data_IF_142799965008
#
_entry.id   IF_142799965008
#
_cell.length_a   1.000
_cell.length_b   1.000
_cell.length_c   1.000
_cell.angle_alpha   90.00
_cell.angle_beta   90.00
_cell.angle_gamma   90.00
#
_symmetry.space_group_name_H-M   'P 1'
#
loop_
_entity.id
_entity.type
_entity.pdbx_description
1 polymer ?
#
# COMPACT_ATOMS: atom_id res chain seq x y z
N UNK A 1 -8.63 35.23 -12.91
CA UNK A 1 -7.67 35.25 -11.90
C UNK A 1 -6.10 34.10 -12.77
N UNK A 2 -4.90 34.25 -12.45
CA UNK A 2 -4.33 33.58 -13.13
C UNK A 2 -3.88 32.62 -11.81
N UNK A 3 -4.25 31.71 -11.78
CA UNK A 3 -3.79 30.15 -10.60
C UNK A 3 -2.62 29.96 -10.82
N UNK A 4 -1.95 30.59 -9.79
CA UNK A 4 0.03 30.42 -9.14
C UNK A 4 -0.09 28.53 -9.02
N UNK A 5 0.79 28.08 -9.84
CA UNK A 5 0.99 26.51 -9.71
C UNK A 5 2.72 26.76 -8.69
N UNK A 6 3.32 27.39 -8.38
CA UNK A 6 4.46 27.66 -7.48
C UNK A 6 4.07 26.71 -6.30
N UNK A 7 3.42 26.93 -5.64
CA UNK A 7 2.84 25.85 -4.41
C UNK A 7 2.87 24.45 -4.82
N UNK A 8 2.57 24.11 -5.86
CA UNK A 8 2.44 23.06 -6.09
C UNK A 8 3.42 22.10 -6.53
N UNK A 9 4.01 23.19 -8.00
CA UNK A 9 5.64 22.56 -8.17
C UNK A 9 6.28 22.08 -6.87
N UNK A 10 6.42 23.08 -5.78
CA UNK A 10 7.00 23.26 -4.44
C UNK A 10 7.04 21.64 -3.62
N UNK A 11 5.52 21.67 -3.53
CA UNK A 11 5.35 20.53 -2.38
C UNK A 11 5.74 18.89 -3.77
N UNK A 12 4.93 19.30 -4.77
CA UNK A 12 5.90 17.76 -5.72
C UNK A 12 7.39 17.46 -6.09
N UNK A 13 8.00 18.66 -6.09
CA UNK A 13 9.47 19.01 -6.32
C UNK A 13 10.27 18.31 -5.07
N UNK A 14 9.92 18.16 -3.67
CA UNK A 14 9.46 17.90 -2.21
C UNK A 14 9.83 16.41 -2.31
N UNK A 15 8.56 16.03 -2.73
CA UNK A 15 8.00 14.51 -2.59
C UNK A 15 8.82 13.79 -3.36
N UNK A 16 9.34 14.14 -4.56
CA UNK A 16 10.25 13.77 -5.99
C UNK A 16 11.45 13.67 -5.57
N UNK A 17 11.82 14.54 -4.41
CA UNK A 17 13.15 14.60 -3.55
C UNK A 17 13.28 13.47 -2.70
N UNK A 18 12.21 13.32 -2.33
CA UNK A 18 12.06 12.26 -1.10
C UNK A 18 12.14 10.75 -1.91
N UNK A 19 11.26 10.70 -2.89
CA UNK A 19 11.21 9.34 -3.64
C UNK A 19 12.59 8.93 -4.02
N UNK A 20 13.30 9.93 -4.61
CA UNK A 20 14.78 9.25 -5.35
C UNK A 20 15.58 8.99 -3.72
N UNK A 21 15.56 10.04 -2.67
CA UNK A 21 16.17 9.42 -1.65
C UNK A 21 15.85 8.04 -0.85
N UNK A 22 14.66 7.58 -1.11
CA UNK A 22 14.22 6.35 -0.86
C UNK A 22 14.70 5.06 -1.81
N UNK A 23 15.26 5.78 -3.61
CA UNK A 23 15.83 4.66 -4.02
C UNK A 23 17.20 4.19 -3.91
N UNK A 24 17.87 4.72 -2.94
CA UNK A 24 18.84 4.41 -2.02
C UNK A 24 19.09 3.15 -1.10
N UNK A 25 17.89 3.05 -0.83
CA UNK A 25 17.49 2.03 0.00
C UNK A 25 17.79 0.15 -0.90
N UNK A 26 16.82 0.59 -1.87
CA UNK A 26 17.20 -1.05 -2.60
C UNK A 26 18.57 -0.38 -3.37
N UNK A 27 19.45 0.20 -3.78
CA UNK A 27 20.48 0.28 -4.28
C UNK A 27 21.59 -0.04 -3.00
N UNK A 28 21.35 0.11 -2.18
CA UNK A 28 22.28 -0.64 -0.66
C UNK A 28 22.26 -1.82 -1.04
N UNK A 29 20.96 -2.22 -0.81
CA UNK A 29 20.70 -3.83 -1.15
C UNK A 29 21.30 -4.91 -2.55
N UNK A 30 21.09 -3.64 -3.65
CA UNK A 30 22.04 -4.39 -4.44
C UNK A 30 23.57 -4.53 -4.54
N UNK A 31 23.67 -3.61 -4.45
CA UNK A 31 25.25 -3.17 -3.86
C UNK A 31 25.82 -4.09 -3.16
N UNK A 32 25.20 -4.77 -2.04
CA UNK A 32 25.55 -5.84 -1.03
C UNK A 32 25.65 -7.70 -1.40
N UNK A 33 24.41 -7.65 -2.66
CA UNK A 33 24.66 -8.79 -3.03
C UNK A 33 25.28 -9.35 -4.45
N UNK A 34 26.26 -7.96 -4.74
CA UNK A 34 27.17 -7.80 -5.97
C UNK A 34 26.85 -7.69 -7.30
N UNK A 35 25.55 -8.00 -7.67
CA UNK A 35 25.27 -8.72 -8.58
C UNK A 35 25.00 -7.98 -10.04
N UNK A 36 25.84 -6.03 -9.97
CA UNK A 36 26.42 -5.44 -11.00
C UNK A 36 24.72 -4.52 -10.89
N UNK A 37 23.76 -4.72 -10.23
CA UNK A 37 22.38 -3.56 -10.39
C UNK A 37 22.35 -2.08 -9.99
N UNK A 38 23.49 -1.57 -9.11
CA UNK A 38 23.64 -0.38 -8.24
C UNK A 38 23.76 0.75 -9.18
N UNK A 39 24.35 0.23 -10.51
CA UNK A 39 24.17 2.23 -11.14
C UNK A 39 22.30 2.05 -11.27
N UNK A 40 21.72 1.16 -11.82
CA UNK A 40 19.97 1.34 -12.28
C UNK A 40 19.58 2.14 -10.87
N UNK A 41 20.00 1.84 -9.86
CA UNK A 41 19.09 2.94 -8.75
C UNK A 41 19.89 4.24 -8.41
N UNK A 42 21.15 4.27 -8.54
CA UNK A 42 22.05 5.48 -8.32
C UNK A 42 21.54 6.10 -9.94
N UNK A 43 21.22 5.75 -10.92
CA UNK A 43 21.04 6.74 -12.00
C UNK A 43 19.38 6.80 -11.68
N UNK A 44 18.87 6.52 -11.61
CA UNK A 44 17.24 6.93 -11.39
C UNK A 44 17.49 7.46 -10.18
N UNK A 45 17.77 7.53 -8.88
CA UNK A 45 17.65 7.99 -8.23
C UNK A 45 18.43 9.93 -8.00
N UNK A 46 19.59 9.84 -8.94
CA UNK A 46 20.36 10.96 -8.95
C UNK A 46 19.14 12.36 -9.84
N UNK A 47 18.82 11.39 -11.32
CA UNK A 47 17.23 12.24 -11.89
C UNK A 47 16.26 12.33 -11.29
N UNK A 48 15.56 11.63 -10.41
CA UNK A 48 14.69 12.08 -9.31
C UNK A 48 14.95 13.11 -8.58
N UNK A 49 16.22 12.83 -7.62
CA UNK A 49 16.76 13.94 -6.71
C UNK A 49 17.12 15.25 -7.34
N UNK A 50 17.61 15.53 -8.51
CA UNK A 50 17.87 16.50 -9.35
C UNK A 50 16.85 17.25 -9.62
N UNK A 51 15.88 16.84 -10.72
CA UNK A 51 14.31 16.95 -11.00
C UNK A 51 13.81 17.78 -9.86
N UNK A 52 13.54 16.84 -8.83
CA UNK A 52 12.28 17.31 -7.27
C UNK A 52 13.26 18.47 -6.73
N UNK A 53 14.64 18.32 -6.63
CA UNK A 53 15.16 19.47 -5.96
C UNK A 53 15.12 21.14 -7.18
N UNK A 54 15.24 20.60 -7.93
CA UNK A 54 15.27 21.94 -8.60
C UNK A 54 14.05 22.46 -8.89
N UNK A 55 12.90 21.69 -9.35
CA UNK A 55 11.59 22.39 -9.50
C UNK A 55 11.27 22.77 -7.98
N UNK A 56 11.46 22.31 -6.61
CA UNK A 56 11.15 22.57 -5.92
C UNK A 56 11.79 23.97 -5.52
N UNK A 57 13.39 24.29 -5.90
CA UNK A 57 13.55 25.63 -5.65
C UNK A 57 13.11 26.40 -6.55
N UNK A 58 12.89 26.35 -8.26
CA UNK A 58 12.38 27.00 -8.68
C UNK A 58 10.85 27.62 -8.71
N UNK A 59 10.32 26.80 -7.74
CA UNK A 59 9.28 26.60 -7.31
C UNK A 59 8.82 28.00 -5.81
N UNK A 60 10.07 27.70 -4.96
CA UNK A 60 10.40 28.30 -3.98
C UNK A 60 9.43 29.32 -3.28
N UNK A 61 8.82 30.44 -4.42
CA UNK A 61 8.54 31.49 -4.17
C UNK A 61 7.02 31.15 -3.33
N UNK A 62 6.56 30.40 -4.46
CA UNK A 62 5.13 29.87 -3.46
C UNK A 62 4.62 28.86 -2.34
N UNK A 63 6.27 29.06 -1.28
CA UNK A 63 6.22 28.45 0.09
C UNK A 63 5.25 28.63 0.35
N UNK A 64 5.00 30.15 0.78
CA UNK A 64 4.10 30.91 2.34
C UNK A 64 2.44 30.76 1.32
N UNK A 65 2.36 30.65 0.32
CA UNK A 65 0.92 30.52 0.19
C UNK A 65 0.10 29.52 0.15
N UNK A 66 -0.94 30.07 0.87
CA UNK A 66 -1.78 29.21 1.32
C UNK A 66 -2.78 27.81 0.19
N UNK A 67 -3.12 26.67 0.01
CA UNK A 67 -3.68 26.03 -1.08
C UNK A 67 -4.69 26.10 -0.52
N UNK A 68 -5.65 26.56 -2.22
CA UNK A 68 -7.18 26.35 -2.07
C UNK A 68 -7.45 25.10 -2.40
N UNK A 69 -8.96 25.11 -2.82
CA UNK A 69 -9.44 23.56 -2.84
C UNK A 69 -9.43 23.80 -4.54
N UNK A 70 -8.92 24.41 -5.63
CA UNK A 70 -8.33 24.40 -6.58
C UNK A 70 -7.06 23.77 -6.74
N UNK A 71 -6.06 24.45 -5.80
CA UNK A 71 -5.11 23.90 -6.07
C UNK A 71 -4.26 22.65 -5.26
N UNK A 72 -5.38 22.32 -4.48
CA UNK A 72 -5.00 20.97 -3.58
C UNK A 72 -5.85 19.81 -4.80
N UNK A 73 -6.60 20.16 -5.25
CA UNK A 73 -6.96 19.14 -6.38
C UNK A 73 -6.01 19.20 -7.17
N UNK A 74 -5.35 19.97 -7.68
CA UNK A 74 -4.12 19.46 -8.77
C UNK A 74 -2.94 19.72 -8.05
N UNK A 75 -2.81 19.58 -6.71
CA UNK A 75 -1.70 18.76 -6.12
C UNK A 75 -1.60 17.85 -6.00
N UNK A 76 -3.22 17.06 -5.31
CA UNK A 76 -3.38 15.73 -5.12
C UNK A 76 -3.24 15.22 -6.77
N UNK A 77 -3.63 15.34 -8.13
CA UNK A 77 -3.55 14.72 -8.89
C UNK A 77 -2.22 14.88 -9.72
N UNK A 78 -1.22 16.12 -9.68
CA UNK A 78 0.12 15.75 -9.89
C UNK A 78 0.65 15.28 -9.04
N UNK A 79 1.03 14.73 -7.51
CA UNK A 79 1.41 13.94 -7.25
C UNK A 79 1.26 12.31 -7.77
N UNK A 80 -0.21 11.99 -7.80
CA UNK A 80 -0.11 10.48 -8.52
C UNK A 80 -0.30 10.58 -9.81
N UNK A 81 0.54 11.58 -10.51
CA UNK A 81 0.84 11.39 -11.61
C UNK A 81 2.43 11.60 -11.71
N UNK A 82 3.02 12.39 -10.96
CA UNK A 82 4.69 12.84 -10.76
C UNK A 82 5.28 11.28 -10.07
N UNK A 83 4.59 10.94 -8.95
CA UNK A 83 5.44 9.73 -8.21
C UNK A 83 5.41 8.40 -9.00
N UNK A 84 4.40 7.95 -9.89
CA UNK A 84 4.72 6.70 -10.66
C UNK A 84 5.41 6.85 -11.66
N UNK A 85 5.48 8.67 -12.35
CA UNK A 85 6.10 8.26 -13.97
C UNK A 85 7.56 8.17 -13.19
N UNK A 86 8.10 8.78 -11.95
CA UNK A 86 9.80 9.30 -11.71
C UNK A 86 9.94 7.40 -10.57
N UNK A 87 9.30 6.79 -10.21
CA UNK A 87 9.13 5.64 -9.77
C UNK A 87 9.19 4.54 -10.29
N UNK A 88 9.02 5.01 -11.95
CA UNK A 88 8.93 3.61 -12.90
C UNK A 88 10.59 3.61 -13.72
N UNK A 89 10.94 4.69 -13.28
CA UNK A 89 12.72 4.64 -13.48
C UNK A 89 13.19 3.62 -13.26
N UNK A 90 13.48 2.76 -12.58
CA UNK A 90 14.11 1.65 -12.47
C UNK A 90 13.58 0.58 -12.85
N UNK A 91 12.44 0.56 -13.37
CA UNK A 91 12.11 -0.69 -14.39
C UNK A 91 12.27 -0.50 -15.63
N UNK A 92 12.59 0.73 -16.07
CA UNK A 92 13.08 0.84 -17.90
C UNK A 92 14.56 0.63 -17.85
N UNK A 93 15.08 0.99 -17.37
CA UNK A 93 16.85 1.29 -17.53
C UNK A 93 17.25 -0.18 -16.50
N UNK A 94 16.94 -0.84 -15.38
CA UNK A 94 17.00 -2.10 -14.93
C UNK A 94 17.37 -3.36 -15.41
N UNK A 95 17.08 -4.07 -14.88
CA UNK A 95 17.34 -5.97 -15.46
C UNK A 95 15.70 -6.07 -16.14
N UNK A 96 14.62 -5.47 -15.81
CA UNK A 96 13.45 -5.68 -16.58
C UNK A 96 13.33 -4.83 -17.90
N UNK A 97 13.91 -4.41 -18.55
CA UNK A 97 13.53 -3.46 -19.48
C UNK A 97 12.17 -3.44 -20.31
N UNK A 98 11.63 -3.34 -18.94
CA UNK A 98 10.12 -3.08 -19.57
C UNK A 98 9.38 -2.02 -20.36
N UNK A 99 9.08 -1.59 -20.90
CA UNK A 99 8.51 -0.52 -21.99
C UNK A 99 8.20 0.42 -21.05
N UNK A 100 8.20 1.74 -21.31
CA UNK A 100 7.66 2.85 -20.90
C UNK A 100 6.23 2.64 -20.07
N UNK A 101 5.22 2.34 -21.35
CA UNK A 101 3.86 1.82 -20.76
C UNK A 101 4.06 1.31 -19.54
N UNK A 102 4.32 -0.31 -19.88
CA UNK A 102 4.18 -1.30 -18.68
C UNK A 102 5.43 -1.09 -17.55
N UNK A 103 6.59 -0.50 -17.09
CA UNK A 103 7.45 0.79 -16.27
C UNK A 103 6.16 1.36 -15.90
N UNK A 104 5.19 2.21 -15.99
CA UNK A 104 4.71 3.34 -15.86
C UNK A 104 3.37 2.35 -15.14
N UNK A 105 2.90 1.38 -15.36
CA UNK A 105 1.55 0.50 -14.95
C UNK A 105 2.41 -0.23 -13.77
N UNK A 106 3.43 -0.65 -13.88
CA UNK A 106 4.03 -1.28 -12.46
C UNK A 106 4.47 -0.63 -11.29
N UNK A 107 4.36 0.78 -11.69
CA UNK A 107 4.48 1.94 -10.52
C UNK A 107 3.65 2.20 -10.34
N UNK A 108 2.64 2.84 -11.29
CA UNK A 108 1.31 3.13 -10.95
C UNK A 108 0.75 2.21 -9.65
N UNK A 109 0.39 0.79 -10.55
CA UNK A 109 -0.11 -0.07 -9.68
C UNK A 109 0.50 -0.39 -8.15
N UNK A 110 1.82 -0.28 -7.88
CA UNK A 110 2.57 0.21 -6.82
C UNK A 110 1.94 1.32 -6.18
N UNK A 111 2.13 2.70 -6.29
CA UNK A 111 1.61 3.68 -5.54
C UNK A 111 0.64 3.64 -5.05
N UNK A 112 -0.61 3.39 -6.20
CA UNK A 112 -1.86 3.17 -5.67
C UNK A 112 -2.31 2.17 -4.61
N UNK A 113 -1.09 1.08 -4.41
CA UNK A 113 -1.50 0.04 -3.83
C UNK A 113 -2.45 -1.56 -4.23
N UNK A 114 -2.85 -1.01 -5.69
CA UNK A 114 -3.65 -2.14 -6.83
C UNK A 114 -3.29 -3.17 -6.97
N UNK A 115 -1.75 -3.52 -6.72
CA UNK A 115 -0.96 -4.78 -6.62
C UNK A 115 -1.03 -5.60 -8.33
N UNK A 116 -1.53 -4.92 -9.30
CA UNK A 116 -1.72 -5.68 -10.45
C UNK A 116 -0.34 -5.43 -10.95
N UNK A 117 0.13 -6.44 -11.38
CA UNK A 117 1.74 -6.49 -12.16
C UNK A 117 1.81 -7.31 -13.66
N UNK A 118 2.76 -6.45 -14.05
CA UNK A 118 2.83 -6.86 -15.84
C UNK A 118 4.69 -8.04 -15.54
N UNK A 119 5.04 -7.90 -14.70
CA UNK A 119 6.29 -8.83 -14.24
C UNK A 119 5.92 -10.37 -13.92
N UNK A 120 6.72 -11.11 -14.50
CA UNK A 120 7.00 -12.55 -14.73
C UNK A 120 8.23 -13.31 -13.91
N UNK A 121 8.14 -14.27 -13.23
CA UNK A 121 9.42 -14.74 -13.36
C UNK A 121 10.58 -14.06 -11.81
N UNK A 122 9.48 -13.44 -10.91
CA UNK A 122 9.52 -12.52 -9.81
C UNK A 122 10.80 -12.75 -9.23
N UNK A 123 10.97 -14.20 -8.77
CA UNK A 123 12.31 -15.07 -8.16
C UNK A 123 13.32 -14.49 -8.57
N UNK A 124 13.45 -14.51 -9.89
CA UNK A 124 14.68 -14.29 -10.76
C UNK A 124 15.50 -12.55 -11.04
N UNK A 125 14.12 -12.05 -10.17
CA UNK A 125 14.67 -10.69 -10.27
C UNK A 125 15.69 -9.88 -9.16
N UNK A 126 16.42 -9.21 -9.50
CA UNK A 126 17.20 -8.55 -8.46
C UNK A 126 16.43 -8.42 -7.18
N UNK A 127 16.85 -8.28 -5.85
CA UNK A 127 16.45 -8.32 -4.80
C UNK A 127 16.06 -6.65 -4.67
N UNK A 128 16.52 -5.89 -5.57
CA UNK A 128 16.27 -4.27 -5.23
C UNK A 128 15.33 -3.48 -6.38
N UNK A 129 15.11 -4.60 -7.26
CA UNK A 129 13.68 -4.33 -8.00
C UNK A 129 12.23 -4.99 -7.20
N UNK A 130 12.56 -6.00 -6.50
CA UNK A 130 11.53 -6.55 -5.99
C UNK A 130 11.31 -5.63 -4.65
N UNK A 131 11.91 -5.06 -3.66
CA UNK A 131 12.07 -3.90 -2.45
C UNK A 131 11.38 -2.93 -2.86
N UNK A 132 11.81 -2.30 -4.91
CA UNK A 132 11.58 -1.31 -4.71
C UNK A 132 9.65 -1.13 -5.26
N UNK A 133 9.20 -1.96 -5.60
CA UNK A 133 7.91 -2.84 -6.04
C UNK A 133 7.00 -2.22 -4.21
N UNK A 134 7.96 -2.95 -3.30
CA UNK A 134 7.57 -3.09 -1.93
C UNK A 134 7.30 -1.42 -1.49
N UNK A 135 8.34 -0.85 -1.49
CA UNK A 135 8.31 0.02 -1.12
C UNK A 135 7.56 1.86 -2.10
N UNK A 136 6.96 1.23 -2.70
CA UNK A 136 6.47 2.54 -3.68
C UNK A 136 4.74 1.48 -2.85
N UNK A 137 4.51 0.26 -2.70
CA UNK A 137 3.44 0.06 -2.00
C UNK A 137 3.32 0.45 -0.57
N UNK A 138 4.42 0.83 -0.06
CA UNK A 138 3.94 1.47 1.45
C UNK A 138 4.25 2.80 0.98
N UNK A 139 5.11 3.47 0.62
CA UNK A 139 4.81 5.00 0.51
C UNK A 139 3.53 5.42 -0.28
N UNK A 140 2.98 4.85 -1.27
CA UNK A 140 1.45 4.32 -1.36
C UNK A 140 0.51 4.79 -0.42
N UNK A 141 0.47 3.62 0.06
CA UNK A 141 -0.37 3.26 1.72
C UNK A 141 -0.31 4.11 2.34
N UNK A 142 0.36 5.09 3.03
CA UNK A 142 1.26 6.68 3.34
C UNK A 142 0.71 7.21 3.21
N UNK A 143 0.61 7.52 1.50
CA UNK A 143 0.20 9.07 0.96
C UNK A 143 -1.27 8.92 0.89
N UNK A 144 -1.97 7.78 0.49
CA UNK A 144 -3.20 7.46 0.63
C UNK A 144 -3.95 7.87 1.73
N UNK A 145 -3.64 7.70 3.06
CA UNK A 145 -4.25 8.17 4.63
C UNK A 145 -3.63 9.35 4.63
N UNK A 146 -2.61 9.86 4.39
CA UNK A 146 -2.41 11.34 4.96
C UNK A 146 -3.48 12.12 3.76
N UNK A 147 -3.31 12.39 2.78
CA UNK A 147 -3.94 12.88 1.62
C UNK A 147 -5.50 12.99 2.22
N UNK A 148 -6.00 11.65 2.62
CA UNK A 148 -7.34 11.49 3.01
C UNK A 148 -7.62 12.19 4.17
N UNK A 149 -6.95 12.10 4.67
CA UNK A 149 -7.38 13.01 6.26
C UNK A 149 -6.81 14.75 6.50
N UNK A 150 -6.31 14.82 5.12
CA UNK A 150 -5.40 16.89 5.32
C UNK A 150 -6.67 17.14 4.71
N UNK A 151 -7.43 16.77 3.28
CA UNK A 151 -8.01 17.17 2.70
C UNK A 151 -9.47 16.92 2.68
N UNK A 152 -9.94 15.17 3.19
CA UNK A 152 -11.22 15.20 3.06
C UNK A 152 -11.99 16.58 4.02
N UNK A 153 -11.44 17.07 5.01
CA UNK A 153 -12.29 17.86 6.08
C UNK A 153 -12.47 19.30 5.20
N UNK A 154 -11.78 19.35 4.51
CA UNK A 154 -12.13 20.74 3.69
C UNK A 154 -13.13 20.74 2.55
N UNK A 155 -13.20 19.52 1.78
CA UNK A 155 -13.89 19.71 0.35
C UNK A 155 -15.63 19.56 0.96
N UNK A 156 -16.04 19.26 2.33
CA UNK A 156 -17.06 19.48 2.48
C UNK A 156 -18.63 18.74 1.78
N UNK A 157 -17.75 17.94 1.22
CA UNK A 157 -18.52 17.18 -0.09
C UNK A 157 -19.10 16.11 0.83
N UNK A 158 -20.94 16.33 0.43
CA UNK A 158 -22.12 15.55 1.05
C UNK A 158 -21.81 13.73 1.38
N UNK A 159 -21.96 13.55 2.88
CA UNK A 159 -22.10 12.39 3.17
C UNK A 159 -20.04 12.51 3.89
N UNK A 160 -19.38 13.57 3.89
CA UNK A 160 -18.16 13.19 4.65
C UNK A 160 -18.54 14.67 6.18
N UNK A 161 -19.66 15.16 6.34
CA UNK A 161 -20.51 15.54 7.64
C UNK A 161 -20.65 14.52 8.54
N UNK A 162 -21.02 13.21 8.08
CA UNK A 162 -20.78 11.57 9.37
C UNK A 162 -19.19 11.47 9.57
N UNK A 163 -18.57 11.85 8.91
CA UNK A 163 -16.94 11.75 9.16
C UNK A 163 -16.60 12.69 10.12
N UNK A 164 -16.76 13.62 9.93
CA UNK A 164 -16.45 15.28 10.79
C UNK A 164 -17.28 15.09 11.81
N UNK A 165 -18.24 14.15 11.99
CA UNK A 165 -19.26 14.03 13.12
C UNK A 165 -18.58 13.25 14.13
N UNK A 166 -18.25 11.90 13.41
CA UNK A 166 -17.90 10.69 14.17
C UNK A 166 -16.55 10.76 14.52
N UNK A 167 -15.84 11.19 14.22
CA UNK A 167 -14.42 11.23 14.09
C UNK A 167 -13.99 12.82 15.10
N UNK A 168 -14.39 13.65 14.46
CA UNK A 168 -14.18 14.99 15.10
C UNK A 168 -14.90 15.68 16.57
N UNK A 169 -16.41 15.04 16.55
CA UNK A 169 -17.04 16.13 17.37
C UNK A 169 -16.99 15.26 18.47
N UNK A 170 -16.32 14.18 18.90
CA UNK A 170 -15.85 13.53 20.00
C UNK A 170 -14.45 13.87 20.53
N UNK A 171 -13.88 14.62 19.38
CA UNK A 171 -12.15 14.99 19.60
C UNK A 171 -12.28 16.50 19.96
N UNK A 172 -12.97 17.25 19.73
CA UNK A 172 -13.92 18.64 19.70
C UNK A 172 -12.90 19.48 20.82
N UNK A 173 -12.15 18.19 21.58
CA UNK A 173 -11.15 18.88 22.97
C UNK A 173 -9.91 19.04 23.03
N UNK A 174 -9.22 18.13 22.37
CA UNK A 174 -8.05 17.35 22.42
C UNK A 174 -7.25 17.14 21.16
N UNK A 175 -7.55 17.74 20.11
CA UNK A 175 -6.54 17.51 18.97
C UNK A 175 -5.82 18.21 18.54
N UNK A 176 -4.69 18.66 18.76
CA UNK A 176 -3.80 19.84 17.77
C UNK A 176 -3.38 19.30 16.21
N UNK A 177 -4.50 20.27 15.48
CA UNK A 177 -3.40 20.34 14.35
C UNK A 177 -3.88 18.93 13.43
N UNK A 178 -4.20 19.28 12.21
CA UNK A 178 -3.93 17.76 11.17
C UNK A 178 -2.06 16.84 11.05
N UNK A 179 -1.42 18.01 10.95
CA UNK A 179 -0.22 17.49 10.93
C UNK A 179 0.22 16.72 12.20
N UNK A 180 -0.40 17.12 13.28
CA UNK A 180 -0.07 15.77 14.83
C UNK A 180 -0.84 14.60 14.45
N UNK A 181 -2.21 14.53 13.80
CA UNK A 181 -2.88 13.23 13.57
C UNK A 181 -2.00 12.59 12.78
N UNK A 182 -1.59 13.08 11.09
CA UNK A 182 -0.70 12.65 10.43
C UNK A 182 0.25 12.26 10.61
N UNK A 183 1.42 12.35 12.21
CA UNK A 183 2.35 11.80 12.33
C UNK A 183 1.98 10.63 13.07
N UNK A 184 0.80 10.36 14.02
CA UNK A 184 0.49 9.72 14.78
C UNK A 184 0.53 8.84 13.76
N UNK A 185 -0.22 8.88 13.25
CA UNK A 185 -0.87 7.65 12.06
C UNK A 185 0.78 6.82 11.08
N UNK A 186 1.35 7.92 10.99
CA UNK A 186 2.17 7.66 11.19
C UNK A 186 3.57 6.39 11.74
N UNK A 187 3.48 6.86 12.62
CA UNK A 187 4.00 6.06 13.42
C UNK A 187 3.33 4.62 14.04
N UNK A 188 1.91 4.34 13.54
CA UNK A 188 1.27 3.51 13.81
C UNK A 188 1.66 2.74 12.89
N UNK A 189 1.36 3.23 11.84
CA UNK A 189 1.50 2.25 10.25
C UNK A 189 3.36 1.77 10.53
N UNK A 190 3.60 2.69 10.74
CA UNK A 190 5.30 1.95 11.29
C UNK A 190 5.33 1.20 11.98
N UNK A 191 5.16 1.21 13.10
CA UNK A 191 4.50 0.26 14.32
C UNK A 191 4.05 -1.11 13.42
N UNK A 192 3.17 -1.21 12.74
CA UNK A 192 2.01 -2.35 12.47
C UNK A 192 3.09 -2.99 11.54
N UNK A 193 3.88 -2.15 10.14
CA UNK A 193 4.82 -2.79 9.73
C UNK A 193 5.77 -3.74 10.40
N UNK A 194 6.54 -2.85 11.09
CA UNK A 194 7.46 -3.56 12.07
C UNK A 194 7.20 -4.67 12.61
N UNK A 195 5.79 -4.88 13.34
CA UNK A 195 5.38 -6.17 14.23
C UNK A 195 5.06 -7.35 13.30
N UNK A 196 4.46 -6.55 11.67
CA UNK A 196 3.92 -7.66 10.62
C UNK A 196 5.41 -8.30 10.21
N UNK A 197 6.50 -7.63 9.79
CA UNK A 197 7.86 -8.05 9.33
C UNK A 197 8.50 -9.41 10.89
N UNK A 198 8.40 -8.76 12.21
CA UNK A 198 9.17 -9.30 13.33
C UNK A 198 8.16 -10.70 13.01
N UNK A 199 6.48 -10.90 13.08
CA UNK A 199 6.12 -11.92 13.00
C UNK A 199 6.40 -13.10 11.47
N UNK A 200 6.48 -12.33 10.57
CA UNK A 200 6.63 -13.43 9.36
C UNK A 200 8.27 -13.86 9.99
N UNK A 201 9.11 -13.01 10.23
CA UNK A 201 10.19 -13.98 10.67
C UNK A 201 10.27 -15.00 11.49
N UNK A 202 9.16 -14.48 12.68
CA UNK A 202 9.01 -15.64 14.07
C UNK A 202 8.72 -17.29 12.95
N UNK A 203 7.57 -16.70 12.40
CA UNK A 203 7.12 -18.34 11.31
C UNK A 203 7.80 -18.35 10.59
N UNK A 204 9.25 -18.29 10.54
CA UNK A 204 10.69 -19.13 9.15
C UNK A 204 10.31 -18.20 7.59
N UNK A 205 9.75 -17.00 7.58
CA UNK A 205 9.79 -16.00 6.49
C UNK A 205 11.55 -15.56 6.61
N UNK A 206 12.14 -15.43 5.29
CA UNK A 206 13.14 -15.02 5.36
C UNK A 206 13.61 -13.49 5.54
N UNK A 207 14.08 -12.72 5.96
CA UNK A 207 14.36 -11.66 6.63
C UNK A 207 14.35 -10.65 5.88
N UNK A 208 14.74 -10.72 4.05
CA UNK A 208 14.34 -9.85 2.85
C UNK A 208 12.67 -10.41 2.59
N UNK A 209 12.21 -11.47 2.60
CA UNK A 209 11.04 -11.54 2.07
C UNK A 209 10.01 -10.79 3.28
N UNK A 210 10.31 -11.27 4.88
CA UNK A 210 9.77 -11.00 6.10
C UNK A 210 9.80 -9.14 5.32
N UNK A 211 10.50 -8.62 5.22
CA UNK A 211 10.28 -6.74 5.14
C UNK A 211 9.59 -6.55 3.88
N UNK A 212 9.65 -6.75 2.89
CA UNK A 212 9.11 -6.57 1.83
C UNK A 212 7.66 -7.40 1.66
N UNK A 213 7.07 -8.08 2.48
CA UNK A 213 5.54 -8.21 2.56
C UNK A 213 5.36 -7.69 3.58
N UNK A 214 5.65 -7.50 4.79
CA UNK A 214 5.30 -6.63 5.49
C UNK A 214 4.80 -5.10 4.66
N UNK A 215 5.48 -5.01 4.32
CA UNK A 215 5.21 -3.21 3.42
C UNK A 215 4.00 -3.60 2.03
N UNK A 216 4.24 -4.45 1.85
CA UNK A 216 2.74 -4.85 0.68
C UNK A 216 1.24 -5.33 1.38
N UNK A 217 1.40 -5.59 2.55
CA UNK A 217 0.77 -6.27 3.62
C UNK A 217 0.29 -5.13 4.28
N UNK A 218 0.73 -4.32 4.82
CA UNK A 218 0.35 -3.15 5.69
C UNK A 218 -0.60 -1.81 4.71
N UNK A 219 0.14 -2.29 3.39
CA UNK A 219 -0.33 -1.15 2.83
C UNK A 219 -1.55 -1.64 2.05
N UNK A 220 -2.08 -2.82 2.52
CA UNK A 220 -2.88 -3.86 1.03
C UNK A 220 -3.08 -3.92 -0.02
N UNK A 221 -1.47 -3.87 -0.37
CA UNK A 221 -0.72 -3.97 -1.94
C UNK A 221 -0.97 -5.01 -2.69
N UNK A 222 -0.43 -6.02 -2.21
CA UNK A 222 -0.36 -7.24 -2.62
C UNK A 222 0.30 -7.66 -3.13
N UNK A 223 2.09 -7.10 -3.67
CA UNK A 223 2.62 -7.48 -4.42
C UNK A 223 3.84 -8.08 -3.66
N UNK A 224 4.07 -9.10 -4.38
CA UNK A 224 5.06 -10.38 -4.12
C UNK A 224 6.12 -10.51 -4.97
N UNK A 225 7.28 -11.64 -3.81
CA UNK A 225 8.69 -11.71 -4.41
C UNK A 225 8.58 -12.89 -5.55
N UNK A 226 7.42 -13.47 -5.36
CA UNK A 226 7.41 -14.97 -6.03
C UNK A 226 6.12 -14.67 -6.64
N UNK A 227 6.18 -15.24 -8.10
CA UNK A 227 4.80 -15.54 -9.16
C UNK A 227 3.64 -16.17 -8.59
N UNK A 228 3.96 -17.29 -7.45
CA UNK A 228 3.02 -17.93 -6.61
C UNK A 228 2.42 -16.83 -5.58
N UNK A 229 2.81 -15.95 -5.33
CA UNK A 229 2.18 -14.96 -4.09
C UNK A 229 2.48 -15.58 -2.82
N UNK A 230 1.55 -16.09 -2.06
CA UNK A 230 1.72 -16.84 -0.49
C UNK A 230 1.40 -18.30 -0.80
N UNK A 231 1.38 -18.97 -2.16
CA UNK A 231 1.45 -19.84 -2.38
C UNK A 231 2.82 -20.70 -2.03
N UNK A 232 3.56 -19.74 -1.77
CA UNK A 232 5.23 -20.01 -2.29
C UNK A 232 5.34 -20.07 -0.37
N UNK A 233 4.58 -20.16 0.26
CA UNK A 233 5.37 -20.05 1.88
C UNK A 233 4.38 -20.79 2.80
N UNK A 234 4.93 -21.10 3.76
CA UNK A 234 4.26 -22.12 4.92
C UNK A 234 3.21 -21.48 5.31
N UNK A 235 2.33 -22.72 5.47
CA UNK A 235 0.54 -22.73 6.14
C UNK A 235 1.02 -21.21 7.58
N UNK A 236 2.07 -21.46 8.42
CA UNK A 236 2.10 -20.13 9.47
C UNK A 236 2.28 -18.63 8.73
N UNK A 237 3.10 -18.64 7.67
CA UNK A 237 3.02 -17.20 7.23
C UNK A 237 1.49 -16.87 6.80
N UNK A 238 0.71 -17.76 6.00
CA UNK A 238 -0.85 -17.36 5.81
C UNK A 238 -1.84 -16.87 6.61
N UNK A 239 -1.43 -17.73 8.46
CA UNK A 239 -2.51 -17.02 9.23
C UNK A 239 -1.75 -15.97 9.94
N UNK A 240 -0.11 -15.75 9.45
CA UNK A 240 0.25 -14.49 10.35
C UNK A 240 -0.37 -13.18 9.07
N UNK A 241 -0.43 -13.52 8.26
CA UNK A 241 -0.69 -12.55 6.58
C UNK A 241 -2.30 -12.21 7.16
N UNK A 242 -3.18 -13.50 7.23
CA UNK A 242 -4.68 -12.58 7.16
C UNK A 242 -4.87 -11.73 8.80
N UNK A 243 -4.38 -12.10 9.45
CA UNK A 243 -4.67 -11.06 11.27
C UNK A 243 -3.84 -9.77 10.49
N UNK A 244 -2.59 -9.97 9.97
CA UNK A 244 -2.04 -8.62 9.41
C UNK A 244 -2.78 -7.91 8.21
N UNK A 245 -3.81 -8.29 7.30
CA UNK A 245 -4.32 -7.98 6.65
C UNK A 245 -5.60 -7.33 6.83
N UNK A 246 -5.94 -8.02 7.87
CA UNK A 246 -7.32 -7.46 8.64
C UNK A 246 -7.23 -6.65 9.16
N UNK A 247 -5.81 -6.07 10.27
CA UNK A 247 -5.77 -4.76 10.48
C UNK A 247 -5.07 -3.87 10.02
N UNK A 248 -4.17 -3.96 8.82
CA UNK A 248 -4.04 -2.88 7.80
C UNK A 248 -5.35 -2.48 7.30
N UNK A 249 -6.37 -3.02 7.11
CA UNK A 249 -8.20 -2.96 6.27
C UNK A 249 -8.60 -1.69 7.30
N UNK A 250 -8.69 -1.99 8.93
CA UNK A 250 -9.24 -1.01 9.99
C UNK A 250 -8.90 0.26 9.60
N UNK A 251 -9.65 1.34 10.06
CA UNK A 251 -9.47 2.64 10.13
C UNK A 251 -8.39 3.27 11.24
N UNK A 252 -7.40 3.70 10.35
CA UNK A 252 -6.28 3.92 10.94
C UNK A 252 -6.22 5.19 12.11
N UNK A 253 -7.23 5.66 11.86
CA UNK A 253 -8.04 6.94 12.90
C UNK A 253 -8.73 6.25 14.42
N UNK A 254 -8.84 5.21 14.44
CA UNK A 254 -9.37 4.53 15.38
C UNK A 254 -8.09 3.77 16.19
N UNK A 255 -6.89 3.32 15.64
CA UNK A 255 -5.53 3.02 16.21
C UNK A 255 -5.22 4.31 17.32
N UNK A 256 -5.57 5.67 16.38
CA UNK A 256 -4.96 7.07 17.03
C UNK A 256 -5.69 7.01 18.51
N UNK A 257 -6.98 6.86 18.34
CA UNK A 257 -8.18 6.52 19.31
C UNK A 257 -7.55 5.82 20.58
N UNK A 258 -7.20 4.57 20.25
CA UNK A 258 -6.52 3.27 20.96
C UNK A 258 -5.36 3.68 21.66
N UNK A 259 -4.46 4.54 20.58
CA UNK A 259 -3.06 4.71 21.46
C UNK A 259 -3.40 6.11 22.85
N UNK A 260 -4.36 6.46 21.95
CA UNK A 260 -4.73 7.91 23.24
C UNK A 260 -5.34 7.35 24.57
N UNK A 261 -5.55 6.15 24.45
CA UNK A 261 -6.57 5.48 25.91
C UNK A 261 -8.34 5.67 25.48
N UNK A 262 -8.40 5.33 24.26
CA UNK A 262 -9.70 5.43 24.10
C UNK A 262 -9.96 3.92 23.23
N UNK A 263 -10.25 2.91 23.86
CA UNK A 263 -10.15 1.21 23.40
C UNK A 263 -11.42 1.35 23.18
N UNK A 264 -12.66 1.96 23.23
CA UNK A 264 -14.07 1.59 23.26
C UNK A 264 -14.09 1.88 21.67
N UNK A 265 -13.17 2.92 21.72
CA UNK A 265 -13.76 3.55 19.82
C UNK A 265 -13.60 2.21 18.91
N UNK A 266 -12.39 1.65 19.13
CA UNK A 266 -12.36 0.51 17.88
C UNK A 266 -13.43 -0.52 17.75
N UNK A 267 -13.87 -1.11 19.74
CA UNK A 267 -15.11 -2.21 19.69
C UNK A 267 -16.68 -1.69 19.27
N UNK A 268 -16.63 -0.39 19.48
CA UNK A 268 -17.75 0.17 19.10
C UNK A 268 -18.19 0.42 18.08
N UNK A 269 -17.32 0.83 17.25
CA UNK A 269 -17.33 0.96 15.42
C UNK A 269 -18.49 0.04 14.94
N UNK A 270 -19.48 0.36 14.31
CA UNK A 270 -19.94 -0.25 13.18
C UNK A 270 -19.55 -0.99 12.22
N UNK A 271 -18.62 0.11 11.06
CA UNK A 271 -18.04 -0.01 10.37
C UNK A 271 -17.07 -1.26 10.50
N UNK A 272 -16.08 -1.07 11.52
CA UNK A 272 -15.34 -2.57 11.55
C UNK A 272 -15.85 -3.91 12.09
N UNK A 273 -17.00 -3.61 13.09
CA UNK A 273 -18.10 -4.57 13.04
C UNK A 273 -18.58 -5.52 11.63
N UNK A 274 -19.37 -4.58 11.19
CA UNK A 274 -19.43 -4.72 9.67
C UNK A 274 -18.63 -5.58 8.90
N UNK A 275 -17.52 -5.39 8.79
CA UNK A 275 -16.28 -5.80 7.85
C UNK A 275 -15.87 -6.78 8.32
N UNK A 276 -15.80 -7.33 9.90
CA UNK A 276 -15.44 -8.26 10.16
C UNK A 276 -16.30 -9.40 10.54
N UNK A 277 -17.37 -9.08 10.43
CA UNK A 277 -19.07 -9.96 10.64
C UNK A 277 -19.06 -10.38 8.82
N UNK A 278 -19.11 -9.44 7.64
CA UNK A 278 -18.55 -10.23 6.52
C UNK A 278 -17.70 -10.85 6.04
N UNK A 279 -16.33 -10.79 6.76
CA UNK A 279 -15.32 -11.35 6.00
C UNK A 279 -15.62 -13.06 6.52
N UNK A 280 -16.12 -12.90 7.60
CA UNK A 280 -16.29 -14.11 8.61
C UNK A 280 -17.59 -15.07 7.96
N UNK A 281 -18.63 -14.10 7.47
CA UNK A 281 -19.18 -15.09 6.74
C UNK A 281 -19.28 -15.56 5.75
N UNK A 282 -18.73 -14.51 4.63
CA UNK A 282 -18.05 -14.81 3.24
C UNK A 282 -16.64 -16.27 3.66
N UNK A 283 -16.12 -16.20 4.36
CA UNK A 283 -15.15 -17.28 4.50
C UNK A 283 -15.21 -18.85 5.09
N UNK A 284 -16.88 -17.96 5.74
CA UNK A 284 -17.23 -19.63 6.33
C UNK A 284 -18.25 -20.43 5.13
N UNK A 285 -18.89 -19.68 4.45
CA UNK A 285 -19.16 -20.15 3.22
C UNK A 285 -18.22 -20.71 2.16
N UNK A 286 -16.99 -19.65 2.19
CA UNK A 286 -15.81 -20.50 1.14
C UNK A 286 -15.48 -21.66 1.49
N UNK A 287 -15.30 -21.80 3.03
CA UNK A 287 -14.89 -23.07 3.85
C UNK A 287 -15.55 -24.46 3.09
N UNK A 288 -17.10 -24.11 3.34
CA UNK A 288 -17.76 -25.47 3.08
C UNK A 288 -18.09 -25.83 1.76
N UNK A 289 -17.59 -24.64 1.16
CA UNK A 289 -17.54 -24.87 -0.59
C UNK A 289 -16.20 -25.72 -0.92
N UNK A 290 -15.23 -25.34 -0.59
CA UNK A 290 -13.76 -26.01 -0.11
C UNK A 290 -13.84 -27.15 0.57
N UNK A 291 -14.54 -27.29 1.43
CA UNK A 291 -14.48 -28.53 2.16
C UNK A 291 -15.36 -30.04 1.54
N UNK A 292 -16.12 -29.42 0.67
CA UNK A 292 -17.52 -30.26 0.11
C UNK A 292 -16.26 -30.79 -1.40
N UNK A 293 -15.71 -29.67 -1.63
CA UNK A 293 -14.89 -30.24 -3.35
C UNK A 293 -13.54 -31.08 -3.23
N UNK A 294 -12.63 -30.83 -1.82
CA UNK A 294 -11.98 -31.40 -1.53
C UNK A 294 -12.02 -31.92 0.33
N UNK A 295 -12.81 -33.59 0.44
CA UNK A 295 -13.45 -33.63 1.40
C UNK A 295 -11.41 -34.36 2.36
N UNK A 296 -11.85 -34.20 3.31
CA UNK A 296 -10.71 -34.51 4.37
C UNK A 296 -9.41 -33.95 4.46
N UNK A 297 -9.18 -32.53 3.78
CA UNK A 297 -8.27 -31.69 4.48
C UNK A 297 -8.86 -30.04 4.73
N UNK A 298 -9.67 -30.76 6.09
CA UNK A 298 -10.55 -29.20 6.72
C UNK A 298 -9.67 -28.27 7.19
N UNK A 299 -8.33 -28.22 7.06
CA UNK A 299 -7.55 -26.97 7.86
C UNK A 299 -7.32 -26.28 6.68
N UNK A 300 -6.52 -27.00 5.67
CA UNK A 300 -6.14 -26.44 4.43
C UNK A 300 -7.74 -25.94 3.81
N UNK A 301 -8.82 -26.14 3.65
CA UNK A 301 -9.99 -25.60 2.95
C UNK A 301 -10.11 -24.34 4.19
N UNK A 302 -10.36 -24.26 5.30
CA UNK A 302 -10.63 -23.37 6.46
C UNK A 302 -9.44 -22.24 6.37
N UNK A 303 -7.71 -22.51 6.42
CA UNK A 303 -6.91 -21.71 6.19
C UNK A 303 -7.43 -20.45 4.75
N UNK A 304 -7.34 -21.73 3.41
CA UNK A 304 -7.36 -21.39 1.96
C UNK A 304 -8.81 -20.50 2.00
N UNK A 305 -9.68 -20.59 2.60
CA UNK A 305 -10.67 -19.50 2.61
C UNK A 305 -10.64 -18.41 3.75
N UNK A 306 -10.27 -18.71 4.55
CA UNK A 306 -9.97 -17.68 5.59
C UNK A 306 -8.58 -16.32 4.76
N UNK A 307 -7.66 -16.71 4.28
CA UNK A 307 -6.46 -16.09 3.89
C UNK A 307 -7.09 -15.45 2.73
N UNK A 308 -7.86 -16.45 1.28
CA UNK A 308 -8.79 -15.60 0.22
C UNK A 308 -9.45 -14.58 0.22
N UNK A 309 -10.39 -14.88 1.24
CA UNK A 309 -11.51 -14.00 1.32
C UNK A 309 -11.02 -13.01 2.00
N UNK A 310 -10.39 -12.95 2.98
CA UNK A 310 -9.45 -11.78 3.94
C UNK A 310 -8.74 -10.67 2.50
N UNK A 311 -8.13 -11.42 1.75
CA UNK A 311 -7.50 -11.01 0.99
C UNK A 311 -7.99 -10.11 -0.14
N UNK A 312 -9.05 -10.55 -0.61
CA UNK A 312 -10.02 -10.03 -1.10
C UNK A 312 -10.87 -8.79 -0.64
N UNK A 313 -11.41 -9.24 0.50
CA UNK A 313 -11.92 -8.18 1.17
C UNK A 313 -11.62 -6.83 1.64
N UNK A 314 -10.36 -7.38 2.10
CA UNK A 314 -8.89 -5.90 2.49
C UNK A 314 -8.82 -5.14 1.34
N UNK A 315 -8.65 -5.66 0.07
CA UNK A 315 -7.89 -5.44 -1.24
C UNK A 315 -6.43 -5.65 -1.62
N UNK A 316 -6.15 -6.39 -0.31
CA UNK A 316 -4.93 -6.86 -0.81
C UNK A 316 -3.98 -7.60 -1.98
N UNK A 317 -5.34 -8.23 -2.40
CA UNK A 317 -4.69 -9.15 -3.96
C UNK A 317 -4.10 -10.04 -3.72
N UNK A 318 -3.77 -10.87 -2.38
CA UNK A 318 -2.76 -11.94 -2.28
C UNK A 318 -3.35 -13.31 -2.69
N UNK A 319 -2.72 -14.09 -3.52
CA UNK A 319 -3.13 -15.32 -3.34
C UNK A 319 -2.51 -16.43 -3.14
N UNK A 320 -3.59 -17.19 -2.37
CA UNK A 320 -2.53 -18.67 -1.63
C UNK A 320 -2.58 -19.83 -2.55
N UNK A 321 -3.18 -20.18 -3.76
CA UNK A 321 -3.28 -20.79 -4.57
C UNK A 321 -4.44 -20.16 -5.98
N UNK A 322 -3.43 -21.19 -6.91
CA UNK A 322 -4.19 -20.81 -8.10
C UNK A 322 -5.09 -20.95 -8.70
N UNK A 323 -6.56 -19.59 -9.00
CA UNK A 323 -7.74 -19.77 -8.74
C UNK A 323 -8.30 -20.26 -10.32
N UNK A 324 -7.06 -19.88 -11.49
CA UNK A 324 -7.36 -20.47 -12.34
C UNK A 324 -7.53 -22.29 -12.75
N UNK A 325 -6.99 -23.22 -12.35
CA UNK A 325 -6.78 -24.93 -11.71
C UNK A 325 -8.44 -24.74 -11.11
N UNK A 326 -9.29 -23.99 -10.17
CA UNK A 326 -10.62 -24.61 -9.74
C UNK A 326 -11.57 -23.68 -10.54
N UNK A 327 -12.34 -24.65 -10.92
CA UNK A 327 -13.44 -24.31 -12.35
C UNK A 327 -14.71 -23.54 -11.50
N UNK A 328 -14.75 -24.01 -10.27
CA UNK A 328 -15.70 -23.46 -9.69
C UNK A 328 -15.43 -21.76 -9.18
N UNK A 329 -15.21 -21.40 -9.45
CA UNK A 329 -14.40 -20.04 -9.21
C UNK A 329 -14.94 -18.80 -10.40
N UNK A 330 -14.66 -19.54 -11.29
CA UNK A 330 -14.63 -18.98 -12.68
C UNK A 330 -15.99 -17.92 -12.74
N UNK A 331 -17.01 -18.15 -11.70
CA UNK A 331 -18.16 -17.27 -11.97
C UNK A 331 -18.34 -16.31 -10.99
N UNK A 332 -17.49 -16.33 -9.86
CA UNK A 332 -17.35 -15.67 -9.21
C UNK A 332 -16.16 -14.35 -8.82
N UNK A 333 -15.59 -14.45 -10.21
CA UNK A 333 -14.38 -13.97 -10.75
C UNK A 333 -14.65 -13.30 -12.06
N UNK A 334 -15.29 -13.64 -13.07
CA UNK A 334 -15.62 -13.19 -14.41
C UNK A 334 -16.56 -11.37 -14.41
N UNK A 335 -16.83 -11.21 -13.21
CA UNK A 335 -17.57 -9.89 -13.07
C UNK A 335 -15.68 -8.76 -13.06
N UNK A 336 -15.00 -9.39 -12.51
CA UNK A 336 -13.86 -8.72 -11.57
C UNK A 336 -12.46 -8.16 -13.39
N UNK A 337 -12.52 -9.77 -14.13
CA UNK A 337 -11.75 -10.00 -15.29
C UNK A 337 -11.99 -9.34 -16.68
N UNK A 338 -13.66 -8.69 -16.38
CA UNK A 338 -14.35 -8.02 -17.60
C UNK A 338 -14.11 -6.37 -17.50
N UNK A 339 -13.82 -6.03 -16.27
CA UNK A 339 -13.25 -4.73 -16.23
C UNK A 339 -11.76 -4.66 -16.23
N UNK A 340 -10.72 -5.21 -16.86
CA UNK A 340 -9.36 -4.48 -17.29
C UNK A 340 -9.19 -4.46 -18.84
#
# INVERSE_FOLDING_TARGET
MRLDLRPIGYVIGILLTLLGITMLIPMAIDFSEGRGFVGVFAESALITILTGSFLSIACSNGKSEGLDIQKTILLTTGVWVALPLFGSIPFIIGSTQLSFVDALFEAVAGVTTTGSTVLSGLEDLPKGILLWRGILQWLGGIGIIVVAMVFLPELRVGGMQIFRAEAFDTMGKILPRATTISLQIFVIYLGITIACALSYVAVGMSAFDAIVHSFTTVSTGGFSNYDKSFGHFSEAVEYVAIVFMIMAALPFVRYVQLVNGNSRAIFSDTQIKTFLITTIVIATFAFFVLNSLFPGDWENALRKALFNITSIISGTGYSSDNYMKSVSYTHLTLPTILLV
#
